data_IF_992786879505
#
_entry.id   IF_992786879505
#
_cell.length_a   1.000
_cell.length_b   1.000
_cell.length_c   1.000
_cell.angle_alpha   90.00
_cell.angle_beta   90.00
_cell.angle_gamma   90.00
#
_symmetry.space_group_name_H-M   'P 1'
#
loop_
_entity.id
_entity.type
_entity.pdbx_description
1 polymer ?
#
# COMPACT_ATOMS: atom_id res chain seq x y z
N UNK A 1 -33.64 44.51 48.36
CA UNK A 1 -34.08 44.09 50.22
C UNK A 1 -34.40 43.03 49.70
N UNK A 2 -34.42 41.93 50.49
CA UNK A 2 -34.87 40.71 51.13
C UNK A 2 -36.59 40.53 50.68
N UNK A 3 -36.66 39.22 51.14
CA UNK A 3 -35.76 37.88 51.60
C UNK A 3 -36.70 36.64 50.90
N UNK A 4 -36.24 35.78 51.31
CA UNK A 4 -36.57 34.17 50.96
C UNK A 4 -38.30 33.80 51.51
N UNK A 5 -38.80 32.64 51.19
CA UNK A 5 -38.97 31.40 52.26
C UNK A 5 -39.21 30.49 51.63
N UNK A 6 -39.17 29.12 51.51
CA UNK A 6 -38.37 27.79 52.40
C UNK A 6 -39.00 26.89 51.91
N UNK A 7 -38.01 25.47 52.37
CA UNK A 7 -38.45 24.17 52.62
C UNK A 7 -38.83 23.64 51.24
N UNK A 8 -38.64 22.28 50.82
CA UNK A 8 -37.78 21.08 51.85
C UNK A 8 -38.16 19.77 51.66
N UNK A 9 -37.71 18.64 51.42
CA UNK A 9 -37.84 17.54 51.36
C UNK A 9 -36.89 16.30 51.32
N UNK A 10 -36.43 15.02 52.01
CA UNK A 10 -35.85 14.06 51.64
C UNK A 10 -36.82 12.79 51.02
N UNK A 11 -36.39 12.16 50.08
CA UNK A 11 -36.75 10.58 50.05
C UNK A 11 -35.92 9.95 49.37
N UNK A 12 -35.82 8.64 49.28
CA UNK A 12 -34.97 7.53 48.63
C UNK A 12 -35.29 6.61 47.62
N UNK A 13 -35.05 6.03 47.50
CA UNK A 13 -35.43 4.89 45.98
C UNK A 13 -35.17 5.15 45.02
N UNK A 14 -33.82 4.38 44.58
CA UNK A 14 -34.05 3.76 42.53
C UNK A 14 -34.45 2.48 42.71
N UNK A 15 -34.74 1.39 41.83
CA UNK A 15 -35.24 1.77 40.57
C UNK A 15 -36.29 1.16 39.93
N UNK A 16 -36.91 1.27 39.03
CA UNK A 16 -37.71 0.30 38.11
C UNK A 16 -37.98 0.39 36.61
N UNK A 17 -37.66 0.03 35.78
CA UNK A 17 -37.33 -0.48 34.64
C UNK A 17 -38.99 -0.15 34.12
N UNK A 18 -39.07 0.31 32.55
CA UNK A 18 -40.40 0.48 31.57
C UNK A 18 -39.16 0.54 30.44
N UNK A 19 -39.37 -0.64 29.02
CA UNK A 19 -39.33 -0.12 28.19
C UNK A 19 -39.93 0.77 27.60
N UNK A 20 -39.47 1.26 26.31
CA UNK A 20 -40.23 1.84 25.54
C UNK A 20 -39.55 1.38 23.92
N UNK A 21 -40.11 0.61 22.89
CA UNK A 21 -38.98 0.44 21.75
C UNK A 21 -38.81 1.52 20.55
N UNK A 22 -37.89 1.42 20.04
CA UNK A 22 -37.72 2.44 19.13
C UNK A 22 -38.44 2.55 17.93
N UNK A 23 -39.11 3.47 17.33
CA UNK A 23 -39.87 4.07 16.08
C UNK A 23 -39.09 4.50 15.32
N UNK A 24 -38.43 3.58 14.32
CA UNK A 24 -38.40 3.22 13.27
C UNK A 24 -38.69 3.58 11.91
N UNK A 25 -39.69 4.21 12.27
CA UNK A 25 -41.06 4.81 10.84
C UNK A 25 -39.98 5.98 10.24
N UNK A 26 -38.54 5.21 9.39
CA UNK A 26 -38.21 6.41 8.44
C UNK A 26 -38.50 6.11 7.30
N UNK A 27 -39.81 6.76 6.58
CA UNK A 27 -40.26 6.06 5.08
C UNK A 27 -39.06 5.99 4.24
N UNK A 28 -38.77 4.96 3.91
CA UNK A 28 -37.69 4.53 2.91
C UNK A 28 -38.37 5.25 1.50
N UNK A 29 -38.41 6.30 1.02
CA UNK A 29 -38.92 6.53 -0.46
C UNK A 29 -38.23 5.89 -1.26
N UNK A 30 -38.46 4.65 -1.74
CA UNK A 30 -37.31 3.33 -2.52
C UNK A 30 -37.84 4.28 -4.08
N UNK A 31 -36.99 4.96 -4.36
CA UNK A 31 -36.50 5.53 -5.80
C UNK A 31 -35.92 3.85 -6.58
N UNK A 32 -36.80 3.12 -7.01
CA UNK A 32 -36.95 2.05 -8.05
C UNK A 32 -36.36 2.92 -9.54
N UNK A 33 -34.71 2.79 -9.05
CA UNK A 33 -33.39 2.42 -10.20
C UNK A 33 -34.67 1.04 -10.72
N UNK A 34 -35.57 0.88 -11.84
CA UNK A 34 -35.99 0.05 -12.42
C UNK A 34 -35.06 -0.47 -13.43
N UNK A 35 -34.13 -1.63 -12.96
CA UNK A 35 -33.68 -2.27 -13.46
C UNK A 35 -34.25 -2.37 -15.27
N UNK A 36 -33.50 -1.72 -16.14
CA UNK A 36 -34.22 -1.78 -17.92
C UNK A 36 -34.01 -3.66 -18.39
N UNK A 37 -34.74 -4.33 -18.11
CA UNK A 37 -34.57 -5.82 -18.31
C UNK A 37 -34.91 -6.01 -20.06
N UNK A 38 -33.70 -4.88 -20.64
CA UNK A 38 -33.98 -5.09 -22.24
C UNK A 38 -32.77 -6.71 -22.88
N UNK A 39 -32.70 -6.94 -21.70
CA UNK A 39 -31.53 -8.16 -21.83
C UNK A 39 -31.28 -9.44 -20.48
N UNK A 40 -32.32 -10.11 -21.00
CA UNK A 40 -32.14 -11.24 -20.24
C UNK A 40 -30.52 -11.72 -19.78
N UNK A 41 -30.41 -11.53 -18.54
CA UNK A 41 -28.68 -12.60 -18.53
C UNK A 41 -28.53 -14.01 -19.20
N UNK A 42 -27.90 -13.98 -20.03
CA UNK A 42 -27.37 -14.99 -21.20
C UNK A 42 -26.60 -15.90 -19.98
N UNK A 43 -27.02 -16.77 -19.46
CA UNK A 43 -26.44 -17.68 -18.57
C UNK A 43 -25.64 -18.60 -19.27
N UNK A 44 -24.35 -18.52 -19.05
CA UNK A 44 -23.12 -19.81 -19.59
C UNK A 44 -23.88 -21.32 -19.98
N UNK A 45 -24.12 -21.52 -21.10
CA UNK A 45 -25.33 -22.85 -21.14
C UNK A 45 -23.36 -23.81 -21.34
N UNK A 46 -24.01 -24.17 -20.07
CA UNK A 46 -22.96 -25.91 -19.72
C UNK A 46 -22.69 -26.34 -20.86
N UNK A 47 -22.18 -26.42 -21.75
CA UNK A 47 -21.22 -27.48 -22.77
C UNK A 47 -19.81 -28.20 -21.88
N UNK A 48 -20.20 -28.91 -21.72
CA UNK A 48 -19.26 -30.11 -21.62
C UNK A 48 -18.10 -29.99 -22.58
N UNK A 49 -17.44 -29.36 -23.35
CA UNK A 49 -16.12 -28.95 -24.13
C UNK A 49 -15.27 -30.12 -23.88
N UNK A 50 -14.96 -31.43 -24.26
CA UNK A 50 -13.75 -32.18 -23.81
C UNK A 50 -12.57 -31.38 -23.24
N UNK A 51 -11.64 -31.28 -22.00
CA UNK A 51 -10.91 -30.36 -21.83
C UNK A 51 -9.43 -30.47 -22.21
N UNK A 52 -9.39 -29.47 -23.83
CA UNK A 52 -8.23 -29.82 -24.88
C UNK A 52 -8.64 -28.58 -25.61
N UNK A 53 -9.62 -27.41 -25.36
CA UNK A 53 -9.13 -26.13 -26.07
C UNK A 53 -7.60 -25.21 -25.62
N UNK A 54 -6.93 -25.30 -26.78
CA UNK A 54 -5.63 -25.09 -26.90
C UNK A 54 -5.51 -23.49 -26.38
N UNK A 55 -6.68 -22.30 -26.41
CA UNK A 55 -6.73 -21.13 -25.75
C UNK A 55 -6.19 -21.15 -24.42
N UNK A 56 -6.37 -21.74 -23.67
CA UNK A 56 -6.59 -21.36 -22.29
C UNK A 56 -5.10 -21.50 -21.69
N UNK A 57 -4.28 -22.32 -22.24
CA UNK A 57 -2.58 -22.76 -21.66
C UNK A 57 -1.85 -20.80 -22.49
N UNK A 58 -2.60 -20.26 -23.39
CA UNK A 58 -2.50 -19.31 -23.71
C UNK A 58 -2.11 -18.29 -23.20
N UNK A 59 -3.00 -18.02 -22.12
CA UNK A 59 -2.97 -16.69 -21.29
C UNK A 59 -2.38 -16.87 -20.37
N UNK A 60 -2.05 -17.72 -19.55
CA UNK A 60 -1.49 -17.93 -18.01
C UNK A 60 -0.14 -18.25 -18.06
N UNK A 61 0.87 -17.83 -17.40
CA UNK A 61 2.44 -17.65 -16.90
C UNK A 61 2.43 -18.24 -15.63
N UNK A 62 3.43 -19.62 -15.34
CA UNK A 62 3.46 -20.20 -14.28
C UNK A 62 4.35 -19.36 -13.40
N UNK A 63 4.53 -18.72 -12.65
CA UNK A 63 5.83 -17.40 -12.12
C UNK A 63 5.93 -17.94 -10.47
N UNK A 64 5.79 -19.16 -10.13
CA UNK A 64 5.75 -19.61 -8.80
C UNK A 64 5.79 -21.34 -8.62
N UNK A 65 6.49 -21.80 -8.07
CA UNK A 65 5.98 -23.49 -7.50
C UNK A 65 6.63 -23.22 -6.05
N UNK A 66 5.10 -23.94 -5.37
CA UNK A 66 5.51 -24.32 -3.56
C UNK A 66 6.48 -25.40 -3.79
N UNK A 67 7.24 -25.69 -2.28
CA UNK A 67 7.90 -26.72 -1.65
C UNK A 67 8.97 -27.27 -2.98
N UNK A 68 9.31 -26.46 -3.76
CA UNK A 68 10.66 -26.66 -4.64
C UNK A 68 12.13 -26.44 -3.77
N UNK A 69 12.62 -25.11 -2.90
CA UNK A 69 13.23 -24.64 -2.29
C UNK A 69 12.67 -24.06 -0.78
N UNK A 70 13.58 -24.46 0.62
CA UNK A 70 13.45 -24.10 1.46
C UNK A 70 12.80 -22.77 1.53
N UNK A 71 12.06 -22.18 2.39
CA UNK A 71 11.67 -20.79 2.68
C UNK A 71 12.91 -20.16 3.46
N UNK A 72 13.84 -21.01 3.99
CA UNK A 72 15.41 -20.15 4.61
C UNK A 72 16.16 -20.09 3.64
N UNK A 73 16.23 -20.99 2.15
CA UNK A 73 17.09 -20.73 1.39
C UNK A 73 16.54 -19.85 0.78
N UNK A 74 15.64 -19.70 0.45
CA UNK A 74 14.75 -17.98 -0.27
C UNK A 74 15.07 -16.61 -0.26
N UNK A 75 14.97 -16.84 1.68
CA UNK A 75 15.43 -16.01 2.84
C UNK A 75 16.87 -15.68 2.24
N UNK A 76 18.20 -16.53 2.35
CA UNK A 76 19.30 -16.53 2.17
C UNK A 76 19.03 -15.83 1.35
N UNK A 77 19.00 -16.17 -0.06
CA UNK A 77 18.88 -15.82 -2.04
C UNK A 77 18.41 -14.22 -1.63
N UNK A 78 17.19 -13.87 -1.35
CA UNK A 78 17.33 -12.75 -1.10
C UNK A 78 17.93 -11.56 -0.83
N UNK A 79 18.89 -12.30 0.51
CA UNK A 79 19.34 -11.29 1.28
C UNK A 79 20.33 -11.54 0.62
N UNK A 80 21.09 -12.25 -0.28
CA UNK A 80 22.00 -11.64 -1.37
C UNK A 80 21.52 -10.78 -2.49
N UNK A 81 20.51 -11.18 -3.08
CA UNK A 81 20.14 -10.42 -3.95
C UNK A 81 20.47 -8.92 -3.33
N UNK A 82 19.78 -8.74 -2.43
CA UNK A 82 19.63 -7.22 -1.97
C UNK A 82 21.12 -6.23 -1.64
N UNK A 83 21.93 -7.31 -1.03
CA UNK A 83 23.57 -7.55 -0.99
C UNK A 83 23.78 -7.01 -2.11
N UNK A 84 24.16 -7.50 -3.83
CA UNK A 84 24.27 -7.35 -4.88
C UNK A 84 23.56 -6.10 -5.19
N UNK A 85 22.21 -5.96 -5.41
CA UNK A 85 21.62 -4.53 -5.94
C UNK A 85 22.21 -3.39 -4.92
N UNK A 86 22.64 -3.48 -3.52
CA UNK A 86 22.90 -2.17 -3.17
C UNK A 86 24.50 -1.70 -3.56
N UNK A 87 25.19 -2.76 -3.69
CA UNK A 87 26.72 -2.70 -4.60
C UNK A 87 26.74 -2.36 -5.37
N UNK A 88 25.38 -2.26 -6.09
CA UNK A 88 25.23 -2.32 -7.41
C UNK A 88 24.38 -0.70 -7.98
N UNK A 89 24.67 0.27 -6.54
CA UNK A 89 24.32 1.19 -6.18
C UNK A 89 22.37 1.74 -5.72
N UNK A 90 21.84 0.31 -6.09
CA UNK A 90 20.01 0.51 -6.10
C UNK A 90 19.53 0.98 -4.74
N UNK A 91 19.37 2.43 -4.92
CA UNK A 91 18.61 3.05 -3.59
C UNK A 91 16.91 2.53 -3.41
N UNK A 92 16.80 1.39 -2.56
CA UNK A 92 15.42 0.79 -1.76
C UNK A 92 15.52 1.96 -0.37
N UNK A 93 14.40 1.98 0.08
CA UNK A 93 14.31 2.44 1.11
C UNK A 93 14.29 1.18 2.22
N UNK A 94 15.18 1.24 2.62
CA UNK A 94 15.68 -0.42 3.20
C UNK A 94 15.13 0.06 4.39
N UNK A 95 14.38 -0.96 5.33
CA UNK A 95 13.93 -0.60 6.87
C UNK A 95 15.15 -2.22 7.21
N UNK A 96 15.41 -1.25 8.50
CA UNK A 96 16.75 -2.10 8.97
C UNK A 96 16.44 -3.68 9.71
N UNK A 97 15.94 -4.51 9.21
CA UNK A 97 16.03 -5.63 9.55
C UNK A 97 14.72 -6.66 8.71
N UNK A 98 14.04 -6.16 7.81
CA UNK A 98 13.16 -6.42 6.88
C UNK A 98 13.81 -7.22 5.13
N UNK A 99 13.49 -8.80 5.18
CA UNK A 99 13.87 -9.41 3.94
C UNK A 99 12.60 -8.52 2.99
N UNK A 100 13.14 -8.39 2.06
CA UNK A 100 11.76 -7.51 1.37
C UNK A 100 11.68 -8.28 0.06
N UNK A 101 10.50 -8.32 -0.08
CA UNK A 101 10.17 -8.96 -1.28
C UNK A 101 10.77 -8.52 -2.83
N UNK A 102 11.26 -9.13 -3.52
CA UNK A 102 11.88 -8.69 -4.76
C UNK A 102 11.88 -9.56 -6.20
N UNK A 103 10.44 -9.13 -6.33
CA UNK A 103 9.75 -10.20 -7.75
C UNK A 103 10.95 -10.23 -8.47
N UNK A 104 11.52 -9.79 -9.21
CA UNK A 104 12.48 -9.67 -10.42
C UNK A 104 13.48 -10.76 -9.70
N UNK A 105 14.16 -10.67 -8.60
CA UNK A 105 14.65 -12.06 -7.48
C UNK A 105 14.69 -13.26 -7.86
N UNK A 106 12.78 -13.69 -7.38
CA UNK A 106 12.12 -14.83 -7.02
C UNK A 106 12.38 -14.83 -8.46
N UNK A 107 11.89 -14.33 -9.94
CA UNK A 107 11.67 -14.84 -11.18
C UNK A 107 12.58 -15.19 -11.50
N UNK A 108 13.77 -14.71 -11.56
CA UNK A 108 14.91 -15.31 -11.91
C UNK A 108 14.75 -16.48 -11.40
N UNK A 109 15.01 -16.89 -10.22
CA UNK A 109 15.23 -18.10 -9.24
C UNK A 109 14.21 -18.91 -10.01
N UNK A 110 13.07 -18.69 -10.36
CA UNK A 110 12.44 -19.77 -10.97
C UNK A 110 13.00 -20.14 -12.31
N UNK A 111 12.96 -19.34 -13.16
CA UNK A 111 13.62 -18.98 -14.72
C UNK A 111 14.99 -20.48 -14.39
N UNK A 112 15.99 -20.32 -13.62
CA UNK A 112 17.26 -21.30 -13.17
C UNK A 112 16.41 -22.38 -12.58
N UNK A 113 15.45 -22.83 -12.69
CA UNK A 113 14.67 -23.77 -11.56
C UNK A 113 15.24 -24.03 -10.64
N UNK A 114 15.32 -22.90 -9.75
CA UNK A 114 15.44 -22.35 -8.45
C UNK A 114 16.92 -23.03 -7.96
N UNK A 115 18.32 -23.14 -9.13
CA UNK A 115 19.19 -22.91 -8.80
C UNK A 115 19.61 -21.52 -8.08
N UNK A 116 20.21 -21.16 -7.08
CA UNK A 116 20.39 -20.00 -6.65
C UNK A 116 21.81 -19.47 -7.08
N UNK A 117 22.70 -19.86 -7.16
CA UNK A 117 23.63 -19.45 -8.03
C UNK A 117 23.82 -19.36 -9.47
N UNK A 118 22.99 -19.70 -9.75
CA UNK A 118 22.49 -19.32 -11.47
C UNK A 118 21.44 -18.05 -11.48
N UNK A 119 20.70 -18.12 -10.55
CA UNK A 119 19.79 -16.83 -10.45
C UNK A 119 20.70 -15.98 -9.55
N UNK A 120 21.67 -15.72 -8.65
CA UNK A 120 22.51 -14.71 -8.53
C UNK A 120 23.42 -13.87 -9.98
N UNK A 121 24.19 -15.21 -10.32
CA UNK A 121 24.75 -14.79 -11.62
C UNK A 121 23.81 -13.89 -12.75
N UNK A 122 22.95 -14.67 -13.05
CA UNK A 122 22.06 -13.75 -13.82
C UNK A 122 21.11 -12.52 -13.31
N UNK A 123 20.65 -12.46 -12.12
CA UNK A 123 20.18 -10.93 -11.45
C UNK A 123 21.48 -10.20 -11.81
N UNK A 124 22.67 -10.71 -11.32
CA UNK A 124 24.10 -9.65 -10.86
C UNK A 124 24.15 -8.65 -12.34
N UNK A 125 23.74 -9.64 -13.80
CA UNK A 125 23.42 -8.93 -15.40
C UNK A 125 22.59 -8.45 -15.53
N UNK A 126 21.38 -8.74 -15.53
CA UNK A 126 20.19 -8.10 -15.46
C UNK A 126 19.76 -6.75 -14.88
N UNK A 127 20.38 -6.76 -13.16
CA UNK A 127 20.16 -5.34 -12.47
C UNK A 127 20.47 -4.45 -13.07
N UNK A 128 21.12 -3.75 -14.17
CA UNK A 128 21.59 -2.76 -14.83
C UNK A 128 20.06 -2.43 -16.15
N UNK A 129 19.65 -3.52 -16.54
CA UNK A 129 18.27 -3.52 -17.04
C UNK A 129 17.28 -2.98 -16.33
N UNK A 130 17.17 -3.43 -14.89
CA UNK A 130 15.87 -3.55 -14.01
C UNK A 130 15.89 -2.19 -13.34
N UNK A 131 17.28 -1.61 -13.17
CA UNK A 131 17.38 -0.78 -13.12
C UNK A 131 16.65 0.44 -13.71
N UNK A 132 16.52 0.36 -14.85
CA UNK A 132 15.99 0.86 -16.28
C UNK A 132 14.30 1.02 -15.65
N UNK A 133 13.56 0.33 -15.45
CA UNK A 133 12.22 -0.06 -15.29
C UNK A 133 12.44 0.23 -13.73
N UNK A 134 12.67 0.15 -12.94
CA UNK A 134 12.63 0.62 -11.58
C UNK A 134 13.54 1.89 -11.32
N UNK A 135 13.43 2.43 -12.40
CA UNK A 135 13.90 4.19 -12.36
C UNK A 135 13.94 4.62 -11.18
N UNK A 136 15.14 4.71 -10.59
CA UNK A 136 15.12 5.88 -9.09
C UNK A 136 14.61 6.58 -9.06
N UNK A 137 13.96 6.90 -8.33
CA UNK A 137 13.15 8.37 -8.16
C UNK A 137 14.28 9.60 -7.67
N UNK A 138 15.00 10.17 -8.64
CA UNK A 138 15.55 11.06 -8.18
C UNK A 138 15.95 12.06 -7.60
N UNK A 139 16.29 12.68 -6.50
CA UNK A 139 16.40 13.52 -4.98
C UNK A 139 15.08 15.11 -5.72
N UNK A 140 15.18 15.32 -6.62
CA UNK A 140 14.15 16.25 -7.37
C UNK A 140 13.38 15.73 -7.25
N UNK A 141 13.04 14.60 -8.28
CA UNK A 141 11.46 14.36 -8.67
C UNK A 141 10.62 13.87 -7.22
N UNK A 142 11.61 13.26 -6.19
CA UNK A 142 11.04 13.60 -4.90
C UNK A 142 10.31 14.25 -4.04
N UNK A 143 11.65 15.51 -4.13
CA UNK A 143 11.21 16.95 -4.04
C UNK A 143 9.76 17.53 -4.81
N UNK A 144 9.86 17.21 -5.99
CA UNK A 144 8.54 17.64 -7.08
C UNK A 144 7.72 16.97 -6.33
N UNK A 145 7.76 15.63 -6.00
CA UNK A 145 5.87 15.03 -5.26
C UNK A 145 5.57 15.02 -4.40
N UNK A 146 6.64 15.94 -3.59
CA UNK A 146 6.35 15.81 -1.70
C UNK A 146 5.59 17.47 -2.09
N UNK A 147 6.17 18.27 -2.70
CA UNK A 147 5.74 19.33 -3.30
C UNK A 147 3.64 19.23 -3.71
N UNK A 148 3.87 18.22 -4.73
CA UNK A 148 3.13 18.25 -5.27
C UNK A 148 1.73 17.59 -4.56
N UNK A 149 1.88 16.69 -3.58
CA UNK A 149 1.44 16.13 -2.69
C UNK A 149 1.06 17.04 -1.32
N UNK A 150 1.91 18.16 -1.22
CA UNK A 150 1.61 19.85 -0.36
C UNK A 150 0.37 20.36 -1.11
N UNK A 151 0.06 20.44 -2.40
CA UNK A 151 -0.59 21.38 -3.13
C UNK A 151 -1.55 20.72 -3.55
N UNK A 152 -1.72 19.69 -3.84
CA UNK A 152 -2.89 18.85 -4.96
C UNK A 152 -3.69 17.62 -3.85
N UNK A 153 -2.82 17.43 -2.70
CA UNK A 153 -3.45 16.02 -2.04
C UNK A 153 -2.64 14.72 -2.38
N UNK A 154 -3.84 13.48 -2.66
CA UNK A 154 -3.82 12.54 -3.42
C UNK A 154 -3.82 12.64 -4.61
N UNK A 155 -4.32 13.58 -4.98
CA UNK A 155 -4.74 13.89 -6.83
C UNK A 155 -3.58 13.47 -7.53
N UNK A 156 -2.98 12.16 -7.69
CA UNK A 156 -1.92 11.86 -8.40
C UNK A 156 -1.88 12.40 -10.11
N UNK A 157 -2.80 12.44 -10.78
CA UNK A 157 -3.31 13.14 -11.91
C UNK A 157 -2.65 14.66 -11.84
N UNK A 158 -2.84 15.41 -11.39
CA UNK A 158 -2.46 16.44 -10.79
C UNK A 158 -1.14 16.77 -10.24
N UNK A 159 -0.27 15.81 -9.29
CA UNK A 159 1.10 15.85 -9.49
C UNK A 159 1.70 15.27 -10.91
N UNK A 160 1.21 14.57 -11.80
CA UNK A 160 2.38 14.40 -12.50
C UNK A 160 1.79 15.55 -13.39
N UNK A 161 1.24 16.05 -14.03
CA UNK A 161 0.87 16.92 -14.56
C UNK A 161 1.51 17.99 -14.42
N UNK A 162 1.78 18.26 -13.26
CA UNK A 162 2.53 19.89 -13.07
C UNK A 162 3.33 20.05 -12.11
N UNK A 163 4.30 18.49 -11.53
CA UNK A 163 5.33 18.41 -10.56
C UNK A 163 6.05 17.53 -11.63
N UNK A 164 5.87 16.00 -12.11
CA UNK A 164 6.52 14.69 -12.34
C UNK A 164 6.19 14.51 -13.32
N UNK A 165 6.39 15.09 -14.12
CA UNK A 165 6.03 15.31 -16.05
C UNK A 165 6.86 14.10 -16.79
N UNK A 166 7.81 13.74 -16.13
CA UNK A 166 9.10 12.30 -16.61
C UNK A 166 8.06 11.18 -16.23
N UNK A 167 7.08 11.17 -15.07
CA UNK A 167 6.76 9.87 -14.53
C UNK A 167 5.38 9.73 -15.37
N UNK A 168 4.93 8.56 -15.13
CA UNK A 168 3.45 8.03 -15.36
C UNK A 168 2.52 8.24 -14.12
N UNK A 169 1.39 7.82 -13.87
CA UNK A 169 0.49 8.14 -12.79
C UNK A 169 0.22 6.81 -12.14
N UNK A 170 0.88 5.82 -12.78
CA UNK A 170 0.92 4.51 -12.18
C UNK A 170 2.61 4.50 -11.24
N UNK A 171 3.08 5.05 -11.54
CA UNK A 171 4.49 4.94 -10.63
C UNK A 171 4.55 6.08 -9.33
N UNK A 172 3.67 7.39 -9.96
CA UNK A 172 3.06 7.80 -8.63
C UNK A 172 2.36 7.53 -7.74
N UNK A 173 1.74 6.91 -7.86
CA UNK A 173 0.85 5.64 -6.73
C UNK A 173 1.61 4.63 -6.46
N UNK A 174 2.60 4.04 -7.25
CA UNK A 174 3.38 2.91 -6.23
C UNK A 174 4.39 3.51 -5.67
N UNK A 175 4.87 4.97 -6.13
CA UNK A 175 5.85 6.22 -5.24
C UNK A 175 5.37 5.80 -3.92
N UNK A 176 4.06 6.78 -4.43
CA UNK A 176 3.31 6.91 -2.65
C UNK A 176 3.35 6.22 -1.82
N UNK A 177 2.94 4.83 -2.30
CA UNK A 177 2.47 3.41 -1.02
C UNK A 177 4.15 3.22 -0.53
N UNK A 178 5.63 3.44 -1.02
CA UNK A 178 6.60 3.49 -0.48
C UNK A 178 7.17 4.50 0.15
N UNK A 179 7.07 5.60 -0.25
CA UNK A 179 7.54 6.95 0.35
C UNK A 179 6.32 7.25 2.00
N UNK A 180 5.24 6.82 1.99
CA UNK A 180 4.27 6.91 2.60
C UNK A 180 4.86 5.98 4.02
N UNK A 181 5.61 5.04 4.46
CA UNK A 181 6.59 3.73 5.02
C UNK A 181 7.75 5.12 5.45
N UNK A 182 8.49 5.33 4.97
CA UNK A 182 10.09 6.22 5.15
C UNK A 182 10.14 7.16 6.19
N UNK A 183 10.87 7.23 6.53
CA UNK A 183 11.22 8.40 7.76
C UNK A 183 11.41 9.65 6.64
N UNK A 184 11.58 9.72 5.21
CA UNK A 184 11.46 10.97 4.90
C UNK A 184 9.30 11.50 4.51
N UNK A 185 8.61 10.44 4.90
CA UNK A 185 7.44 11.05 4.97
C UNK A 185 7.68 11.39 6.49
N UNK A 186 7.86 10.53 7.55
CA UNK A 186 7.71 10.79 8.61
C UNK A 186 8.09 12.48 9.00
N UNK A 187 9.49 12.59 8.40
CA UNK A 187 10.26 13.93 8.36
C UNK A 187 8.80 15.29 7.73
N UNK A 188 8.36 14.70 6.88
CA UNK A 188 7.78 15.40 5.95
C UNK A 188 5.69 15.76 6.80
N UNK A 189 5.79 14.73 7.76
CA UNK A 189 4.47 15.00 8.58
C UNK A 189 4.66 15.95 9.45
N UNK A 190 6.00 15.45 10.07
CA UNK A 190 6.73 16.15 11.51
C UNK A 190 6.92 18.35 10.81
N UNK A 191 7.45 18.37 10.01
CA UNK A 191 7.54 19.14 9.32
C UNK A 191 6.29 19.96 9.08
N UNK A 192 4.93 19.79 8.88
CA UNK A 192 3.42 20.21 8.90
C UNK A 192 3.35 20.84 10.41
N UNK A 193 3.72 19.70 11.35
CA UNK A 193 3.17 20.12 13.11
C UNK A 193 4.36 20.93 13.61
N UNK A 194 5.15 21.54 13.26
CA UNK A 194 6.25 22.31 13.31
C UNK A 194 7.37 22.34 14.42
N UNK A 195 8.03 23.27 14.40
CA UNK A 195 9.55 23.32 14.91
C UNK A 195 9.46 22.94 16.69
N UNK A 196 9.57 21.82 17.65
CA UNK A 196 10.06 21.35 18.46
C UNK A 196 11.80 20.97 18.16
N UNK A 197 12.40 22.07 18.26
CA UNK A 197 13.78 22.05 18.28
C UNK A 197 14.13 20.93 19.93
N UNK A 198 14.54 19.57 19.61
CA UNK A 198 15.65 19.21 20.76
C UNK A 198 16.35 20.53 21.61
N UNK A 199 15.77 20.72 22.61
CA UNK A 199 17.00 22.03 23.41
C UNK A 199 17.86 20.71 24.36
N UNK A 200 19.05 20.41 23.08
CA UNK A 200 20.49 20.07 23.51
C UNK A 200 20.72 20.71 24.50
N UNK A 201 20.77 20.55 26.69
CA UNK A 201 21.01 20.69 27.05
C UNK A 201 22.50 20.45 27.42
N UNK A 202 23.55 21.59 27.26
CA UNK A 202 24.75 21.30 27.17
C UNK A 202 25.13 21.26 28.70
N UNK A 203 25.45 19.87 29.24
CA UNK A 203 25.84 19.49 30.58
C UNK A 203 27.36 19.97 30.43
N UNK A 204 27.75 21.00 30.99
CA UNK A 204 29.06 21.41 31.35
C UNK A 204 29.60 20.41 32.68
N UNK A 205 30.99 20.30 32.32
CA UNK A 205 31.91 19.50 33.26
C UNK A 205 31.97 20.57 34.49
#
# INVERSE_FOLDING_TARGET
MSPSLTSGGSTDLSPRFADSPDDWTVESEMRAEEAMFGSEPQLPYLRYTPTGGRDSQEKDQLLWIPNVLPEKEVENYLSQAAEYQHRAGARYCQDEGTIWDNEQALYELVKCRFNTDEALRRLSFNVKVVQGYLCAWSEDECRSFEQGFRVYGKNFHLIQANKVRTRSVGECVQYYYTWKKSDRYEHFTQSRLGRRKPMMNTASV
#
